data_IF_131635271146
#
_entry.id   IF_131635271146
#
_cell.length_a   1.000
_cell.length_b   1.000
_cell.length_c   1.000
_cell.angle_alpha   90.00
_cell.angle_beta   90.00
_cell.angle_gamma   90.00
#
_symmetry.space_group_name_H-M   'P 1'
#
loop_
_entity.id
_entity.type
_entity.pdbx_description
1 polymer ?
#
# COMPACT_ATOMS: atom_id res chain seq x y z
N UNK A 1 -74.60 28.23 -19.51
CA UNK A 1 -73.82 28.60 -18.48
C UNK A 1 -72.90 28.00 -18.32
N UNK A 2 -71.46 28.94 -17.73
CA UNK A 2 -70.56 28.12 -17.62
C UNK A 2 -70.40 27.51 -16.41
N UNK A 3 -69.31 26.68 -16.45
CA UNK A 3 -68.24 27.07 -15.05
C UNK A 3 -66.90 26.70 -15.70
N UNK A 4 -66.04 27.81 -15.84
CA UNK A 4 -64.86 27.71 -15.07
C UNK A 4 -64.19 26.51 -13.94
N UNK A 5 -62.46 26.68 -14.03
CA UNK A 5 -61.47 26.15 -13.59
C UNK A 5 -61.32 24.77 -13.96
N UNK A 6 -59.51 25.01 -14.43
CA UNK A 6 -58.36 25.34 -13.27
C UNK A 6 -57.48 25.82 -14.41
N UNK A 7 -56.33 26.45 -13.98
CA UNK A 7 -55.16 26.83 -14.12
C UNK A 7 -54.45 25.74 -13.66
N UNK A 8 -53.87 24.90 -14.34
CA UNK A 8 -52.21 24.26 -13.83
C UNK A 8 -51.26 24.96 -13.69
N UNK A 9 -50.29 25.46 -12.51
CA UNK A 9 -49.32 25.75 -12.59
C UNK A 9 -48.42 25.13 -12.74
N UNK A 10 -47.38 25.27 -14.16
CA UNK A 10 -46.13 24.45 -14.19
C UNK A 10 -45.22 25.27 -12.72
N UNK A 11 -44.46 24.36 -11.87
CA UNK A 11 -44.02 24.49 -11.49
C UNK A 11 -42.64 24.52 -12.17
N UNK A 12 -41.49 25.47 -12.03
CA UNK A 12 -40.37 25.20 -12.65
C UNK A 12 -39.24 24.39 -11.82
N UNK A 13 -38.78 23.69 -12.58
CA UNK A 13 -37.26 22.69 -11.91
C UNK A 13 -36.21 23.96 -11.35
N UNK A 14 -36.35 23.85 -10.34
CA UNK A 14 -35.13 24.45 -9.80
C UNK A 14 -33.63 24.06 -10.21
N UNK A 15 -32.96 24.14 -11.11
CA UNK A 15 -31.39 24.15 -11.18
C UNK A 15 -30.51 24.50 -9.71
N UNK A 16 -29.89 23.72 -8.80
CA UNK A 16 -29.28 24.14 -7.79
C UNK A 16 -27.52 24.16 -8.52
N UNK A 17 -27.63 25.16 -8.39
CA UNK A 17 -26.32 25.92 -8.56
C UNK A 17 -25.11 24.83 -7.37
N UNK A 18 -24.32 24.17 -7.85
CA UNK A 18 -23.18 24.23 -6.94
C UNK A 18 -22.62 25.07 -7.19
N UNK A 19 -22.34 25.49 -5.59
CA UNK A 19 -21.75 26.60 -5.51
C UNK A 19 -19.97 26.61 -5.56
N UNK A 20 -18.99 27.28 -5.82
CA UNK A 20 -17.70 27.23 -5.84
C UNK A 20 -17.06 26.67 -4.64
N UNK A 21 -16.29 25.01 -4.84
CA UNK A 21 -15.43 24.18 -3.65
C UNK A 21 -15.20 25.62 -2.98
N UNK A 22 -14.99 26.31 -2.01
CA UNK A 22 -14.57 26.78 -0.92
C UNK A 22 -13.29 25.76 -0.56
N UNK A 23 -12.45 26.19 -1.36
CA UNK A 23 -10.95 25.31 -0.87
C UNK A 23 -10.51 25.60 0.18
N UNK A 24 -11.06 24.88 1.41
CA UNK A 24 -10.04 24.91 3.04
C UNK A 24 -8.74 25.82 2.83
N UNK A 25 -8.70 26.84 4.01
CA UNK A 25 -7.39 27.23 3.93
C UNK A 25 -6.52 26.92 3.59
N UNK A 26 -5.33 26.99 2.76
CA UNK A 26 -4.31 26.13 3.16
C UNK A 26 -3.41 26.22 4.40
N UNK A 27 -3.35 25.07 5.11
CA UNK A 27 -3.35 25.00 6.16
C UNK A 27 -1.59 24.79 6.76
N UNK A 28 -1.01 26.24 7.72
CA UNK A 28 0.35 26.21 7.98
C UNK A 28 0.63 24.97 7.71
N UNK A 29 2.39 25.33 7.04
CA UNK A 29 3.27 24.26 6.97
C UNK A 29 3.37 23.64 8.25
N UNK A 30 2.85 22.29 7.61
CA UNK A 30 2.72 21.65 8.83
C UNK A 30 3.96 21.11 9.17
N UNK A 31 4.63 21.17 10.30
CA UNK A 31 5.91 21.17 11.17
C UNK A 31 5.76 19.64 11.36
N UNK A 32 5.94 18.87 10.53
CA UNK A 32 6.53 17.41 11.34
C UNK A 32 6.68 17.07 12.30
N UNK A 33 6.05 16.47 12.97
CA UNK A 33 6.65 16.29 14.44
C UNK A 33 7.85 15.19 14.66
N UNK A 34 8.27 14.87 13.07
CA UNK A 34 8.91 13.96 12.73
C UNK A 34 10.41 13.89 13.55
N UNK A 35 10.96 14.88 13.81
CA UNK A 35 11.75 15.64 14.66
C UNK A 35 12.13 14.61 16.20
N UNK A 36 10.95 14.78 16.75
CA UNK A 36 11.08 14.16 17.83
C UNK A 36 11.06 12.62 17.56
N UNK A 37 10.06 11.73 17.14
CA UNK A 37 10.07 10.81 16.82
C UNK A 37 11.74 10.22 15.83
N UNK A 38 12.40 10.91 15.14
CA UNK A 38 13.28 10.37 14.54
C UNK A 38 14.48 10.85 16.13
N UNK A 39 14.57 12.04 16.57
CA UNK A 39 15.45 12.05 17.59
C UNK A 39 15.47 10.75 18.45
N UNK A 40 14.24 10.43 18.67
CA UNK A 40 14.37 9.02 19.56
C UNK A 40 15.37 8.10 18.84
N UNK A 41 14.30 7.61 17.77
CA UNK A 41 15.55 6.72 17.30
C UNK A 41 16.79 6.61 16.64
N UNK A 42 16.82 7.77 16.58
CA UNK A 42 18.63 8.08 16.32
C UNK A 42 18.70 8.28 14.87
N UNK A 43 19.86 7.82 14.36
CA UNK A 43 20.04 8.36 12.83
C UNK A 43 19.98 7.02 12.09
N UNK A 44 18.92 7.05 10.92
CA UNK A 44 18.68 5.80 10.02
C UNK A 44 19.93 5.42 9.31
N UNK A 45 20.22 4.00 9.41
CA UNK A 45 20.76 3.78 9.22
C UNK A 45 21.62 3.68 7.65
N UNK A 46 22.35 3.30 7.19
CA UNK A 46 23.30 4.00 5.65
C UNK A 46 22.42 2.61 5.03
N UNK A 47 22.11 3.17 3.62
CA UNK A 47 21.39 2.09 3.05
C UNK A 47 22.59 1.00 2.48
N UNK A 48 22.68 -0.23 1.81
CA UNK A 48 22.72 -1.04 1.45
C UNK A 48 22.88 -0.84 -0.50
N UNK A 49 24.05 -0.88 -1.44
CA UNK A 49 23.91 -0.62 -2.82
C UNK A 49 23.18 -2.10 -3.08
N UNK A 50 22.43 -2.10 -4.13
CA UNK A 50 21.76 -3.05 -5.23
C UNK A 50 23.34 -3.84 -5.75
N UNK A 51 23.31 -4.65 -5.45
CA UNK A 51 24.12 -5.69 -6.06
C UNK A 51 23.48 -6.70 -6.73
N UNK A 52 24.07 -7.21 -7.95
CA UNK A 52 23.93 -8.10 -8.57
C UNK A 52 23.24 -9.54 -7.81
N UNK A 53 24.18 -10.00 -6.64
CA UNK A 53 24.03 -10.83 -5.62
C UNK A 53 22.36 -10.70 -4.93
N UNK A 54 22.20 -9.57 -4.57
CA UNK A 54 20.84 -8.65 -3.76
C UNK A 54 19.92 -9.28 -4.67
N UNK A 55 20.37 -8.49 -6.30
CA UNK A 55 18.99 -8.85 -6.88
C UNK A 55 18.64 -10.56 -6.91
N UNK A 56 19.37 -10.75 -7.37
CA UNK A 56 19.34 -12.55 -7.66
C UNK A 56 18.27 -13.26 -6.62
N UNK A 57 18.95 -12.34 -4.97
CA UNK A 57 18.18 -13.12 -3.93
C UNK A 57 17.06 -12.34 -3.54
N UNK A 58 16.74 -11.36 -4.27
CA UNK A 58 15.62 -10.38 -4.00
C UNK A 58 14.51 -11.07 -5.00
N UNK A 59 14.69 -11.50 -6.31
CA UNK A 59 14.26 -12.20 -7.71
C UNK A 59 13.72 -13.58 -6.96
N UNK A 60 14.55 -14.81 -6.11
CA UNK A 60 13.88 -15.80 -6.33
C UNK A 60 13.19 -15.40 -4.71
N UNK A 61 13.55 -14.65 -3.92
CA UNK A 61 12.37 -14.27 -2.93
C UNK A 61 11.02 -14.09 -3.40
N UNK A 62 11.14 -12.93 -4.53
CA UNK A 62 9.98 -12.34 -4.78
C UNK A 62 9.09 -13.42 -5.70
N UNK A 63 9.66 -14.42 -6.26
CA UNK A 63 9.07 -16.03 -7.28
C UNK A 63 8.71 -16.50 -5.81
N UNK A 64 9.24 -16.60 -4.83
CA UNK A 64 8.80 -17.88 -3.67
C UNK A 64 7.13 -16.88 -2.91
N UNK A 65 7.44 -15.84 -2.66
CA UNK A 65 6.31 -14.89 -2.27
C UNK A 65 5.05 -15.12 -2.99
N UNK A 66 5.31 -14.96 -4.37
CA UNK A 66 4.04 -15.03 -5.60
C UNK A 66 3.58 -16.49 -5.42
N UNK A 67 4.48 -17.26 -5.17
CA UNK A 67 4.13 -18.62 -5.30
C UNK A 67 3.10 -19.19 -3.69
N UNK A 68 3.50 -18.65 -2.85
CA UNK A 68 3.19 -18.71 -1.80
C UNK A 68 1.73 -18.09 -1.61
N UNK A 69 1.37 -17.20 -2.41
CA UNK A 69 -0.13 -16.42 -2.69
C UNK A 69 -1.05 -17.51 -3.40
N UNK A 70 0.08 -18.18 -4.50
CA UNK A 70 -1.36 -19.23 -5.21
C UNK A 70 -1.69 -20.47 -4.48
N UNK A 71 -0.77 -20.42 -3.78
CA UNK A 71 -0.75 -22.22 -2.89
C UNK A 71 -1.54 -21.76 -1.77
N UNK A 72 -2.19 -20.61 -1.16
CA UNK A 72 -3.02 -20.37 -0.03
C UNK A 72 -4.42 -20.84 -0.67
N UNK A 73 -4.36 -20.49 -1.87
CA UNK A 73 -6.08 -20.56 -2.66
C UNK A 73 -6.09 -22.03 -3.32
N UNK A 74 -4.79 -22.47 -3.51
CA UNK A 74 -5.13 -23.59 -4.74
C UNK A 74 -3.95 -24.54 -3.87
N UNK A 75 -3.58 -25.56 -2.99
CA UNK A 75 -2.44 -25.81 -1.99
C UNK A 75 -2.01 -27.35 -3.27
N UNK A 76 -3.08 -27.79 -4.30
CA UNK A 76 -2.67 -28.62 -4.91
C UNK A 76 -2.02 -28.20 -6.21
N UNK A 77 -1.82 -26.67 -6.41
CA UNK A 77 -1.57 -26.37 -7.59
C UNK A 77 0.46 -26.56 -7.74
N UNK A 78 0.61 -26.67 -9.27
CA UNK A 78 2.09 -26.96 -9.53
C UNK A 78 3.00 -26.17 -9.61
N UNK A 79 3.85 -25.90 -9.50
CA UNK A 79 4.38 -24.87 -9.73
C UNK A 79 5.14 -24.29 -11.16
N UNK A 80 4.45 -23.70 -11.64
CA UNK A 80 5.45 -23.41 -13.34
C UNK A 80 6.83 -23.44 -12.84
N UNK A 81 7.91 -24.04 -13.56
CA UNK A 81 9.38 -23.90 -14.14
C UNK A 81 8.95 -22.37 -14.90
N UNK A 82 9.83 -21.30 -14.55
CA UNK A 82 9.69 -20.14 -14.94
C UNK A 82 11.35 -19.26 -15.42
N UNK A 83 11.65 -18.94 -16.08
CA UNK A 83 12.41 -18.21 -16.63
C UNK A 83 12.20 -16.81 -16.84
N UNK A 84 13.46 -15.82 -15.60
CA UNK A 84 13.33 -14.86 -15.40
C UNK A 84 13.74 -13.89 -17.10
N UNK A 85 12.61 -13.39 -17.30
CA UNK A 85 12.97 -12.47 -19.09
C UNK A 85 14.36 -11.70 -18.42
N UNK A 86 15.03 -10.88 -19.98
CA UNK A 86 16.01 -9.99 -19.71
C UNK A 86 15.22 -8.83 -19.62
N UNK A 87 15.09 -8.27 -18.46
CA UNK A 87 14.25 -7.10 -17.90
C UNK A 87 15.34 -6.09 -18.10
N UNK A 88 15.65 -5.17 -18.89
CA UNK A 88 16.61 -4.53 -19.48
C UNK A 88 15.97 -2.88 -18.54
N UNK A 89 14.71 -3.14 -17.87
CA UNK A 89 14.09 -1.76 -17.73
C UNK A 89 12.68 -1.86 -16.95
N UNK A 90 12.23 -2.20 -15.79
CA UNK A 90 11.07 -2.17 -15.34
C UNK A 90 10.34 -3.41 -15.19
N UNK A 91 10.55 -4.27 -14.18
CA UNK A 91 9.62 -5.21 -13.86
C UNK A 91 8.14 -4.79 -14.04
N UNK A 92 7.42 -5.56 -14.09
CA UNK A 92 5.48 -5.43 -15.08
C UNK A 92 5.01 -5.11 -13.44
N UNK A 93 4.18 -4.26 -12.99
CA UNK A 93 3.46 -3.69 -12.01
C UNK A 93 2.33 -4.44 -11.71
N UNK A 94 1.64 -4.60 -12.64
CA UNK A 94 0.27 -5.20 -13.13
C UNK A 94 0.76 -6.58 -14.15
N UNK A 95 0.53 -8.03 -14.07
CA UNK A 95 -0.05 -9.12 -15.04
C UNK A 95 -2.22 -8.99 -15.00
N UNK A 96 -1.65 -10.00 -15.72
CA UNK A 96 -3.39 -9.75 -16.43
C UNK A 96 -4.46 -9.90 -15.15
N UNK A 97 -5.12 -9.53 -14.98
CA UNK A 97 -6.29 -9.36 -13.99
C UNK A 97 -8.01 -8.50 -14.45
N UNK A 98 -7.38 -7.19 -15.38
CA UNK A 98 -8.71 -6.60 -15.15
C UNK A 98 -10.17 -7.59 -15.79
N UNK A 99 -11.24 -7.58 -14.84
CA UNK A 99 -12.36 -8.05 -15.76
C UNK A 99 -12.32 -9.46 -15.59
N UNK A 100 -11.08 -10.81 -14.66
CA UNK A 100 -11.19 -12.02 -15.42
C UNK A 100 -11.90 -12.67 -13.84
N UNK A 101 -12.70 -13.24 -13.77
CA UNK A 101 -13.19 -14.39 -12.32
C UNK A 101 -11.83 -14.92 -11.77
N UNK A 102 -12.00 -15.10 -10.20
CA UNK A 102 -11.16 -15.70 -9.92
C UNK A 102 -10.80 -16.86 -10.26
N UNK A 103 -9.96 -17.44 -10.77
CA UNK A 103 -9.80 -19.45 -10.94
C UNK A 103 -7.92 -19.52 -10.94
N UNK A 104 -8.07 -20.82 -10.65
CA UNK A 104 -6.88 -21.52 -10.51
C UNK A 104 -6.09 -21.26 -11.94
N UNK A 105 -6.03 -21.49 -12.36
CA UNK A 105 -5.57 -20.58 -14.32
C UNK A 105 -5.04 -19.09 -14.43
N UNK A 106 -6.28 -18.39 -13.52
CA UNK A 106 -5.82 -17.01 -13.54
C UNK A 106 -4.66 -17.48 -12.42
N UNK A 107 -4.68 -17.68 -11.27
CA UNK A 107 -3.60 -17.01 -10.16
C UNK A 107 -2.24 -18.02 -10.84
N UNK A 108 -2.52 -18.87 -11.85
CA UNK A 108 -1.18 -19.25 -12.06
C UNK A 108 -0.81 -18.52 -13.26
N UNK A 109 -1.30 -18.23 -14.19
CA UNK A 109 -1.11 -17.02 -15.13
C UNK A 109 -0.36 -15.70 -14.53
N UNK A 110 -1.07 -15.53 -13.30
CA UNK A 110 -0.56 -14.16 -12.60
C UNK A 110 0.47 -14.20 -12.20
N UNK A 111 0.67 -15.32 -11.32
CA UNK A 111 2.09 -16.12 -10.87
C UNK A 111 3.19 -16.27 -12.05
N UNK A 112 3.12 -16.60 -13.38
CA UNK A 112 3.87 -16.42 -14.03
C UNK A 112 4.55 -15.26 -14.35
N UNK A 113 3.77 -14.72 -15.29
CA UNK A 113 3.80 -13.15 -15.45
C UNK A 113 5.07 -12.49 -14.56
N UNK A 114 4.58 -12.70 -13.56
CA UNK A 114 5.50 -11.93 -11.82
C UNK A 114 6.95 -12.26 -12.07
N UNK A 115 6.74 -13.87 -12.27
CA UNK A 115 7.96 -14.65 -12.07
C UNK A 115 9.13 -14.49 -12.93
N UNK A 116 8.29 -14.35 -14.42
CA UNK A 116 9.11 -13.79 -15.80
C UNK A 116 9.83 -12.43 -15.56
N UNK A 117 9.06 -11.09 -14.72
CA UNK A 117 9.12 -10.02 -14.82
C UNK A 117 9.24 -9.66 -13.50
N UNK A 118 9.69 -9.96 -12.54
CA UNK A 118 10.24 -9.34 -10.92
C UNK A 118 10.27 -7.63 -11.53
N UNK A 119 9.42 -7.19 -10.16
CA UNK A 119 9.87 -6.01 -10.25
C UNK A 119 10.97 -5.49 -9.17
N UNK A 120 12.24 -5.33 -9.90
CA UNK A 120 13.63 -5.13 -9.61
C UNK A 120 13.34 -3.64 -8.81
N UNK A 121 13.75 -3.24 -7.55
CA UNK A 121 13.58 -2.22 -6.65
C UNK A 121 15.55 -1.45 -6.91
N UNK A 122 14.86 0.08 -7.26
CA UNK A 122 16.60 0.72 -7.43
C UNK A 122 17.20 0.88 -6.49
N UNK A 123 16.77 0.46 -5.14
CA UNK A 123 17.14 0.23 -3.69
C UNK A 123 16.70 -0.78 -3.07
N UNK A 124 17.56 -1.49 -2.55
CA UNK A 124 16.25 -2.70 -1.49
C UNK A 124 17.17 -2.11 0.19
N UNK A 125 16.07 -1.90 1.30
CA UNK A 125 16.26 -1.56 3.03
C UNK A 125 17.64 -2.94 3.16
N UNK A 126 18.41 -2.13 3.63
CA UNK A 126 19.08 -2.93 4.36
C UNK A 126 18.91 -4.14 5.48
N UNK A 127 19.16 -5.12 6.54
CA UNK A 127 18.57 -5.29 7.29
C UNK A 127 19.03 -4.58 8.60
N UNK A 128 19.25 -3.28 8.68
CA UNK A 128 19.35 -2.45 9.42
C UNK A 128 18.36 -1.44 9.19
N UNK A 129 18.03 -0.92 8.25
CA UNK A 129 16.88 0.03 8.01
C UNK A 129 15.54 -0.65 7.99
N UNK A 130 15.59 -1.86 7.89
CA UNK A 130 13.69 -2.66 7.92
C UNK A 130 14.16 -2.88 9.54
N UNK A 131 15.24 -3.24 10.08
CA UNK A 131 14.84 -3.26 11.54
C UNK A 131 14.46 -1.38 12.30
N UNK A 132 14.85 -0.56 11.45
CA UNK A 132 14.37 0.70 11.71
C UNK A 132 13.04 1.10 11.48
N UNK A 133 13.00 0.81 9.86
CA UNK A 133 11.41 0.83 10.00
C UNK A 133 10.56 -0.17 10.99
N UNK A 134 10.54 -0.90 10.99
CA UNK A 134 9.71 -1.81 12.46
C UNK A 134 9.91 -1.02 13.77
N UNK A 135 11.21 -0.54 14.34
CA UNK A 135 11.01 0.13 15.37
C UNK A 135 10.40 1.43 15.03
N UNK A 136 10.30 1.85 13.90
CA UNK A 136 9.67 3.14 13.21
C UNK A 136 7.98 3.36 13.49
N UNK A 137 7.65 2.26 12.76
CA UNK A 137 6.35 1.45 12.94
C UNK A 137 5.55 1.40 14.20
N UNK A 138 6.51 0.39 14.69
CA UNK A 138 5.65 -0.37 16.24
C UNK A 138 5.45 0.66 17.31
N UNK A 139 6.57 1.63 17.56
CA UNK A 139 7.21 2.89 18.20
C UNK A 139 6.06 4.07 18.36
N UNK A 140 5.53 4.24 16.60
CA UNK A 140 5.22 5.38 16.55
C UNK A 140 4.17 5.91 15.85
N UNK A 141 4.31 4.63 14.68
CA UNK A 141 2.49 4.94 13.49
C UNK A 141 1.64 4.04 14.29
N UNK A 142 1.81 2.69 14.52
CA UNK A 142 0.86 2.25 15.52
C UNK A 142 0.38 3.26 16.53
N UNK A 143 1.00 3.46 17.62
CA UNK A 143 0.45 4.24 18.47
C UNK A 143 -0.25 5.60 17.91
N UNK A 144 0.12 6.08 16.98
CA UNK A 144 -0.56 7.00 16.47
C UNK A 144 -1.88 6.92 15.87
N UNK A 145 -1.99 6.06 15.30
CA UNK A 145 -3.21 5.49 14.75
C UNK A 145 -4.00 4.84 15.75
N UNK A 146 -4.03 4.53 16.57
CA UNK A 146 -4.75 4.32 17.63
C UNK A 146 -5.28 5.57 18.60
N UNK A 147 -4.25 5.70 18.71
CA UNK A 147 -4.72 7.09 19.35
C UNK A 147 -6.10 8.06 18.37
N UNK A 148 -5.69 8.23 17.12
CA UNK A 148 -7.00 8.84 16.57
C UNK A 148 -8.45 7.84 15.90
N UNK A 149 -8.39 6.73 17.10
CA UNK A 149 -9.58 5.91 16.45
C UNK A 149 -9.44 4.85 15.71
N UNK A 150 -7.91 4.68 14.80
CA UNK A 150 -7.60 3.51 13.70
C UNK A 150 -7.47 2.11 14.51
N UNK A 151 -8.22 0.84 13.62
CA UNK A 151 -7.46 -0.32 14.10
C UNK A 151 -6.43 -0.44 13.04
N UNK A 152 -5.36 -1.26 13.23
CA UNK A 152 -4.17 -2.39 12.56
C UNK A 152 -4.86 -3.89 12.21
N UNK A 153 -4.92 -3.71 11.01
CA UNK A 153 -5.30 -5.11 10.78
C UNK A 153 -4.86 -6.56 11.15
N UNK A 154 -3.56 -6.30 11.53
CA UNK A 154 -2.72 -7.48 12.23
C UNK A 154 -2.05 -6.83 13.01
N UNK A 155 -1.76 -7.52 14.01
CA UNK A 155 -0.53 -7.62 14.77
C UNK A 155 0.58 -7.64 14.57
N UNK A 156 1.86 -6.84 14.72
CA UNK A 156 3.06 -7.00 13.65
C UNK A 156 3.74 -8.18 14.47
N UNK A 157 4.69 -8.50 13.32
CA UNK A 157 5.37 -9.61 13.46
C UNK A 157 6.50 -9.26 14.66
N UNK A 158 6.85 -10.42 15.18
CA UNK A 158 8.41 -9.88 16.03
C UNK A 158 9.78 -9.61 15.17
N UNK A 159 10.01 -8.21 15.53
CA UNK A 159 11.19 -7.59 14.86
C UNK A 159 12.33 -8.74 13.95
N UNK A 160 12.72 -9.57 14.76
CA UNK A 160 13.75 -10.66 14.08
C UNK A 160 12.84 -11.23 12.86
N UNK A 161 12.02 -11.76 12.84
CA UNK A 161 10.93 -12.05 11.40
C UNK A 161 10.61 -11.22 10.70
N UNK A 162 10.24 -9.88 11.07
CA UNK A 162 10.11 -8.60 9.88
C UNK A 162 11.28 -8.08 9.39
N UNK A 163 12.44 -8.70 9.82
CA UNK A 163 13.78 -7.90 9.43
C UNK A 163 14.08 -9.14 8.21
N UNK A 164 14.04 -10.12 9.00
CA UNK A 164 14.31 -11.63 8.02
C UNK A 164 13.69 -11.85 6.70
N UNK A 165 12.28 -11.34 6.92
CA UNK A 165 11.27 -11.37 5.46
C UNK A 165 11.20 -10.16 4.65
N UNK A 166 11.56 -9.21 4.61
CA UNK A 166 11.16 -7.93 4.27
C UNK A 166 11.92 -8.02 2.74
N UNK A 167 10.91 -7.83 2.09
CA UNK A 167 9.72 -7.03 2.04
C UNK A 167 8.46 -7.87 2.07
N UNK A 168 8.81 -9.28 1.98
CA UNK A 168 7.49 -9.95 2.24
C UNK A 168 7.50 -10.19 3.02
N UNK A 169 7.33 -9.88 4.39
CA UNK A 169 6.77 -10.32 5.71
C UNK A 169 5.17 -10.55 5.92
N UNK A 170 4.83 -10.10 4.55
CA UNK A 170 3.09 -9.64 4.52
C UNK A 170 2.45 -8.63 5.75
N UNK A 171 3.12 -7.78 6.38
CA UNK A 171 2.44 -7.27 7.23
C UNK A 171 3.47 -5.98 7.15
N UNK A 172 2.30 -4.64 7.25
CA UNK A 172 2.59 -3.04 7.40
C UNK A 172 1.30 -2.86 8.43
N UNK A 173 1.46 -1.27 8.82
CA UNK A 173 0.29 -0.93 9.72
C UNK A 173 -0.99 -0.36 8.62
N UNK A 174 -1.26 -1.81 8.05
CA UNK A 174 -2.36 -1.31 7.25
C UNK A 174 -3.69 -1.04 8.30
N UNK A 175 -4.62 -0.31 7.56
CA UNK A 175 -5.90 0.19 8.63
C UNK A 175 -7.22 -1.79 8.26
N UNK A 176 -7.45 -1.94 9.71
CA UNK A 176 -8.42 -3.04 9.50
C UNK A 176 -9.82 -2.58 8.79
N UNK A 177 -10.14 -1.28 8.97
CA UNK A 177 -11.90 -1.06 9.25
C UNK A 177 -12.04 -0.01 7.92
N UNK A 178 -10.64 -0.56 7.30
CA UNK A 178 -11.50 0.82 5.54
C UNK A 178 -10.71 -0.51 4.36
N UNK A 179 -11.41 -0.29 3.48
CA UNK A 179 -10.85 -0.93 1.98
C UNK A 179 -11.25 0.16 1.21
N UNK A 180 -10.51 0.47 0.00
CA UNK A 180 -11.03 1.04 -1.47
C UNK A 180 -10.75 2.32 -1.11
N UNK A 181 -11.50 3.21 -1.36
CA UNK A 181 -11.29 5.28 -1.56
C UNK A 181 -11.40 5.29 -0.19
N UNK A 182 -12.56 4.83 1.22
CA UNK A 182 -12.99 5.19 2.09
C UNK A 182 -10.95 5.32 3.07
N UNK A 183 -10.47 4.20 2.81
CA UNK A 183 -9.49 3.66 3.39
C UNK A 183 -8.13 4.93 2.49
N UNK A 184 -8.24 5.10 1.73
CA UNK A 184 -7.53 6.40 0.69
C UNK A 184 -7.44 7.69 1.42
N UNK A 185 -8.66 7.70 1.70
CA UNK A 185 -9.20 9.28 1.97
C UNK A 185 -8.38 9.12 3.88
N UNK A 186 -9.17 7.89 4.57
CA UNK A 186 -8.37 7.91 5.58
C UNK A 186 -7.11 7.96 5.83
N UNK A 187 -5.94 7.65 5.20
CA UNK A 187 -4.59 7.47 5.32
C UNK A 187 -4.26 8.99 4.91
N UNK A 188 -4.98 9.76 3.68
CA UNK A 188 -5.08 11.12 3.89
C UNK A 188 -5.12 11.77 4.63
N UNK A 189 -5.89 11.80 5.56
CA UNK A 189 -6.57 12.50 6.77
C UNK A 189 -4.85 12.11 8.25
N UNK A 190 -4.89 10.94 7.94
CA UNK A 190 -4.01 10.24 8.68
C UNK A 190 -2.41 10.95 8.78
N UNK A 191 -2.17 11.31 7.95
CA UNK A 191 -0.82 11.61 7.33
C UNK A 191 -0.89 13.33 8.07
N UNK A 192 -2.25 13.72 8.17
CA UNK A 192 -2.10 14.93 8.82
C UNK A 192 -1.78 15.24 10.42
N UNK A 193 -1.75 13.90 10.91
CA UNK A 193 -1.03 13.81 12.34
C UNK A 193 -0.47 13.11 13.00
N UNK A 194 -0.27 11.80 12.05
CA UNK A 194 0.35 10.47 12.03
C UNK A 194 1.94 10.65 10.98
N UNK A 195 3.18 10.50 11.63
CA UNK A 195 4.46 10.53 11.18
C UNK A 195 4.53 9.62 9.99
N UNK A 196 4.59 10.17 8.29
CA UNK A 196 4.92 9.31 7.22
C UNK A 196 6.01 8.55 7.22
N UNK A 197 6.47 7.27 6.53
CA UNK A 197 7.51 7.21 6.38
C UNK A 197 8.39 7.78 6.22
N UNK A 198 9.78 7.66 6.84
CA UNK A 198 10.81 8.70 6.49
C UNK A 198 11.63 8.62 5.15
N UNK A 199 11.77 10.41 4.77
CA UNK A 199 11.85 9.94 3.11
C UNK A 199 13.14 9.00 2.22
N UNK A 200 14.06 8.92 3.95
CA UNK A 200 15.71 8.01 3.36
C UNK A 200 15.34 6.76 3.51
N UNK A 201 13.79 5.79 3.82
CA UNK A 201 13.37 4.84 3.79
C UNK A 201 11.99 4.67 2.88
N UNK A 202 12.02 5.64 1.89
CA UNK A 202 10.86 5.25 0.89
C UNK A 202 11.29 5.52 -0.43
#
# INVERSE_FOLDING_TARGET
MLPAVALALLALAGCTFVGPVELKPESEPYTIKDGAVLAALGEVPEGEPMTPEREADFIARFQNYRWSIVTQSYPDAVRPTVTVADTTGAGVSACVSDGLQSSEQVALADYVCFAQNPPVPTSMLSSAQAGYLYDYWTGFVVPCYAEHGFEISADPPVRERFVAEWPFQNWAPTLANRGGEDAVAALAELEQFCPGVPDELS
#
